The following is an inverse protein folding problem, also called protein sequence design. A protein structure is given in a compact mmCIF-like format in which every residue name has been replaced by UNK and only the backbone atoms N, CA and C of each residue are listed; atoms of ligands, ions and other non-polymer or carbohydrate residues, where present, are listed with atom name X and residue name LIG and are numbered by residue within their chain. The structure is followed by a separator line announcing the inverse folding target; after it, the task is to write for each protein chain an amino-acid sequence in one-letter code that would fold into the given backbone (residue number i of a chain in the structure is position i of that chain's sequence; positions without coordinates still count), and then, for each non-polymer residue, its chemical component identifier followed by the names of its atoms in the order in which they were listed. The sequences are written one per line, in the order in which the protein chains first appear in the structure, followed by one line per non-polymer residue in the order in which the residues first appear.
data_IF_630629142059
#
_entry.id   IF_630629142059
#
_cell.length_a   1.000
_cell.length_b   1.000
_cell.length_c   1.000
_cell.angle_alpha   90.00
_cell.angle_beta   90.00
_cell.angle_gamma   90.00
#
_symmetry.space_group_name_H-M   'P 1'
#
loop_
_entity.id
_entity.type
_entity.pdbx_description
1 polymer ?
#
# COMPACT_ATOMS: atom_id res chain seq x y z
N UNK A 1 -6.31 -3.69 -22.98
CA UNK A 1 -6.86 -2.58 -22.46
C UNK A 1 -5.56 -2.39 -21.54
N UNK A 2 -5.57 -1.00 -21.42
CA UNK A 2 -4.87 -0.34 -20.21
C UNK A 2 -4.96 -0.45 -18.92
N UNK A 3 -3.99 -0.70 -18.19
CA UNK A 3 -3.89 -0.82 -16.61
C UNK A 3 -4.79 0.51 -16.00
N UNK A 4 -4.69 1.72 -16.48
CA UNK A 4 -5.39 3.10 -16.26
C UNK A 4 -6.56 2.79 -15.54
N UNK A 5 -7.21 2.31 -17.63
CA UNK A 5 -8.68 1.95 -17.83
C UNK A 5 -9.28 0.96 -16.47
N UNK A 6 -8.48 -0.14 -16.25
CA UNK A 6 -8.84 -1.23 -15.61
C UNK A 6 -8.61 -0.53 -14.20
N UNK A 7 -7.68 -0.24 -13.87
CA UNK A 7 -8.02 0.59 -12.30
C UNK A 7 -8.87 1.78 -12.46
N UNK A 8 -9.05 2.10 -13.19
CA UNK A 8 -10.70 3.56 -12.64
C UNK A 8 -11.92 2.44 -12.43
N UNK A 9 -11.91 1.27 -13.75
CA UNK A 9 -13.38 0.56 -13.08
C UNK A 9 -13.29 -0.01 -11.81
N UNK A 10 -12.06 -0.65 -11.70
CA UNK A 10 -12.12 -1.48 -10.03
C UNK A 10 -12.68 -0.37 -9.30
N UNK A 11 -11.71 1.02 -9.25
CA UNK A 11 -12.14 2.16 -8.81
C UNK A 11 -13.88 2.62 -8.51
N UNK A 12 -14.40 2.71 -9.40
CA UNK A 12 -15.81 3.09 -9.54
C UNK A 12 -16.50 2.06 -9.03
N UNK A 13 -16.46 0.41 -9.11
CA UNK A 13 -16.65 -0.71 -7.99
C UNK A 13 -16.63 -0.63 -7.06
N UNK A 14 -15.61 -0.29 -6.64
CA UNK A 14 -15.68 0.20 -4.94
C UNK A 14 -16.09 1.45 -4.18
N UNK A 15 -16.06 2.15 -5.10
CA UNK A 15 -16.86 3.51 -4.68
C UNK A 15 -18.38 3.10 -4.70
N UNK A 16 -19.17 2.47 -5.78
CA UNK A 16 -20.38 2.61 -5.92
C UNK A 16 -20.76 1.60 -4.73
N UNK A 17 -20.01 0.06 -4.13
CA UNK A 17 -20.20 -0.38 -2.94
C UNK A 17 -19.85 0.31 -1.87
N UNK A 18 -19.91 1.50 -1.89
CA UNK A 18 -18.93 2.60 -0.37
C UNK A 18 -17.83 1.64 0.38
N UNK A 19 -17.21 1.38 -0.61
CA UNK A 19 -16.05 0.53 0.02
C UNK A 19 -14.66 0.74 -0.73
N UNK A 20 -14.85 2.25 -1.13
CA UNK A 20 -13.50 2.94 -1.24
C UNK A 20 -13.49 4.28 -0.55
N UNK A 21 -12.36 4.41 -0.10
CA UNK A 21 -11.68 5.51 0.70
C UNK A 21 -10.15 6.06 0.35
N UNK A 22 -10.08 7.50 0.00
CA UNK A 22 -9.07 7.72 -0.07
C UNK A 22 -8.45 8.20 1.26
N UNK A 23 -7.00 7.61 1.89
CA UNK A 23 -6.69 7.92 2.82
C UNK A 23 -6.34 9.98 2.99
N UNK A 24 -6.36 10.82 4.11
CA UNK A 24 -6.23 12.07 3.69
C UNK A 24 -4.69 12.26 4.11
N UNK A 25 -3.80 12.58 3.09
CA UNK A 25 -2.33 13.04 3.44
C UNK A 25 -2.35 13.82 3.59
N UNK A 26 -1.78 14.70 4.40
CA UNK A 26 -1.32 16.29 4.45
C UNK A 26 0.22 15.85 4.91
N UNK A 27 0.52 17.32 4.87
CA UNK A 27 2.32 17.65 4.76
C UNK A 27 2.62 16.85 6.19
N UNK A 28 2.04 16.86 7.28
CA UNK A 28 2.71 16.21 8.37
C UNK A 28 2.21 15.14 8.90
N UNK A 29 1.17 14.09 8.41
CA UNK A 29 0.50 13.04 8.93
C UNK A 29 -0.08 12.45 7.51
N UNK A 30 -0.81 11.02 7.79
CA UNK A 30 -1.34 10.71 6.91
C UNK A 30 -3.08 9.94 7.61
N UNK A 31 -4.28 10.52 7.50
CA UNK A 31 -4.87 9.92 8.33
C UNK A 31 -5.85 8.55 7.85
N UNK A 32 -5.43 7.55 8.24
CA UNK A 32 -5.80 6.29 7.42
C UNK A 32 -7.20 5.81 7.87
N UNK A 33 -7.69 5.66 6.92
CA UNK A 33 -9.44 5.04 7.36
C UNK A 33 -9.10 3.95 7.68
N UNK A 34 -10.37 3.56 8.85
CA UNK A 34 -10.74 2.53 9.56
C UNK A 34 -10.89 0.84 8.32
N UNK A 35 -10.80 -0.08 8.49
CA UNK A 35 -10.70 -1.14 7.78
C UNK A 35 -9.86 -1.99 7.38
N UNK A 36 -10.05 -2.61 6.30
CA UNK A 36 -9.06 -3.76 6.04
C UNK A 36 -9.08 -3.78 4.04
N UNK A 37 -8.07 -4.42 3.71
CA UNK A 37 -8.31 -4.36 2.39
C UNK A 37 -7.04 -4.16 1.43
N UNK A 38 -6.57 -3.56 0.40
CA UNK A 38 -5.68 -3.20 -0.32
C UNK A 38 -5.75 -1.65 -0.65
N UNK A 39 -4.12 -1.27 -0.06
CA UNK A 39 -3.83 0.02 -0.65
C UNK A 39 -2.87 0.03 -1.87
N UNK A 40 -3.52 0.98 -2.69
CA UNK A 40 -1.93 1.54 -3.47
C UNK A 40 -1.67 3.30 -3.12
N UNK A 41 -0.66 2.77 -3.01
CA UNK A 41 -0.20 4.80 -2.97
C UNK A 41 0.77 4.75 -4.27
N UNK A 42 0.32 5.89 -4.74
CA UNK A 42 0.45 6.77 -5.75
C UNK A 42 1.50 8.37 -5.75
N UNK A 43 2.23 8.68 -6.69
CA UNK A 43 2.58 9.95 -6.83
C UNK A 43 2.03 10.85 -7.43
N UNK A 44 1.65 12.30 -7.27
CA UNK A 44 1.35 13.46 -8.02
C UNK A 44 -0.50 13.03 -8.32
N UNK A 45 -0.73 11.85 -9.49
CA UNK A 45 -1.79 11.50 -9.81
C UNK A 45 -1.98 10.23 -10.05
N UNK A 46 -3.25 9.43 -10.47
CA UNK A 46 -3.48 8.48 -10.53
C UNK A 46 -4.14 8.21 -11.69
N UNK A 47 -3.79 9.18 -12.93
CA UNK A 47 -4.40 9.07 -14.34
C UNK A 47 -2.83 8.02 -15.23
N UNK A 48 -1.74 7.87 -14.03
CA UNK A 48 -0.70 7.55 -15.07
C UNK A 48 -0.19 6.18 -14.23
N UNK A 49 0.04 5.30 -15.39
CA UNK A 49 0.41 4.13 -14.60
C UNK A 49 1.85 4.24 -13.65
N UNK A 50 2.61 4.86 -14.69
CA UNK A 50 4.10 5.13 -14.15
C UNK A 50 4.32 5.70 -12.43
N UNK A 51 3.13 6.70 -12.21
CA UNK A 51 2.76 7.14 -10.31
C UNK A 51 2.40 6.02 -9.75
N UNK A 52 2.36 5.09 -10.13
CA UNK A 52 1.55 3.88 -8.94
C UNK A 52 3.19 3.57 -8.84
N UNK A 53 3.28 3.80 -7.47
CA UNK A 53 4.24 3.62 -6.20
C UNK A 53 4.77 2.31 -6.11
N UNK A 54 3.09 1.89 -5.45
CA UNK A 54 3.50 0.71 -4.44
C UNK A 54 1.84 0.03 -4.00
N UNK A 55 1.82 -1.22 -4.00
CA UNK A 55 0.18 -1.65 -3.87
C UNK A 55 0.91 -2.58 -2.82
N UNK A 56 0.26 -2.58 -1.70
CA UNK A 56 0.02 -2.99 -1.07
C UNK A 56 -1.67 -3.77 -0.18
N UNK A 57 -1.39 -4.88 0.76
CA UNK A 57 -2.80 -5.65 1.27
C UNK A 57 -2.32 -5.01 3.00
N UNK A 58 -3.61 -5.59 3.53
CA UNK A 58 -3.96 -5.39 4.82
C UNK A 58 -4.76 -6.36 5.28
N UNK A 59 -4.63 -7.14 6.09
CA UNK A 59 -5.70 -8.40 6.86
C UNK A 59 -5.53 -9.86 5.78
N UNK A 60 -6.32 -10.99 6.14
CA UNK A 60 -6.77 -11.91 5.42
C UNK A 60 -7.09 -12.73 5.56
N UNK A 61 -7.68 -13.62 5.14
CA UNK A 61 -8.88 -14.97 5.60
C UNK A 61 -7.37 -15.86 6.25
N UNK A 62 -7.99 -16.77 7.55
CA UNK A 62 -6.67 -17.25 8.41
C UNK A 62 -7.74 -18.66 8.54
N UNK A 63 -7.65 -19.73 8.33
CA UNK A 63 -8.04 -21.51 9.40
C UNK A 63 -7.01 -21.78 9.94
N UNK A 64 -7.39 -21.32 11.47
CA UNK A 64 -6.32 -21.80 12.62
C UNK A 64 -6.62 -23.49 12.55
N UNK A 65 -5.93 -24.19 13.03
CA UNK A 65 -5.92 -25.78 13.78
C UNK A 65 -6.59 -25.38 14.23
N UNK A 66 -8.07 -26.79 13.74
CA UNK A 66 -8.96 -27.18 14.30
C UNK A 66 -10.27 -26.52 14.62
N UNK A 67 -10.44 -24.93 13.99
CA UNK A 67 -10.98 -23.91 13.99
C UNK A 67 -11.89 -23.29 12.62
N UNK A 68 -13.17 -22.88 12.59
CA UNK A 68 -13.27 -22.79 11.02
C UNK A 68 -13.07 -21.35 10.50
N UNK A 69 -12.92 -20.63 9.14
CA UNK A 69 -12.34 -19.79 8.54
C UNK A 69 -12.39 -18.76 9.22
N UNK A 70 -11.60 -17.76 9.48
CA UNK A 70 -12.27 -16.36 10.19
C UNK A 70 -11.14 -15.53 9.42
N UNK A 71 -11.82 -14.35 9.48
CA UNK A 71 -11.49 -13.33 9.01
C UNK A 71 -10.34 -12.29 10.08
N UNK A 72 -9.27 -12.20 9.67
CA UNK A 72 -8.41 -11.61 10.25
C UNK A 72 -8.46 -10.65 9.52
N UNK A 73 -8.94 -8.96 9.76
CA UNK A 73 -9.31 -7.95 9.35
C UNK A 73 -7.86 -6.94 9.08
N UNK A 74 -6.93 -7.21 9.96
CA UNK A 74 -6.03 -6.33 10.21
C UNK A 74 -6.01 -4.69 10.23
N UNK A 75 -5.39 -3.37 9.78
CA UNK A 75 -5.90 -2.57 9.38
C UNK A 75 -5.11 -1.49 8.61
N UNK A 76 -5.55 -0.66 8.04
CA UNK A 76 -4.49 0.39 7.12
C UNK A 76 -3.77 1.19 8.06
N UNK A 77 -3.96 1.57 9.04
CA UNK A 77 -3.21 2.44 10.51
C UNK A 77 -1.71 1.81 10.29
N UNK A 78 -2.10 0.37 10.88
CA UNK A 78 -1.22 -0.35 11.12
C UNK A 78 0.29 -0.35 10.07
N UNK A 79 0.18 0.45 9.10
CA UNK A 79 1.24 0.67 7.72
C UNK A 79 2.05 2.16 7.93
N UNK A 80 1.46 2.66 8.63
CA UNK A 80 2.84 3.70 9.44
C UNK A 80 3.42 3.17 9.93
N UNK A 81 3.41 1.74 10.86
CA UNK A 81 4.72 1.61 11.34
C UNK A 81 5.67 -0.09 10.28
N UNK A 82 5.39 -0.01 9.18
CA UNK A 82 6.06 -0.86 8.47
C UNK A 82 7.25 0.52 8.52
N UNK A 83 8.41 -0.79 8.38
CA UNK A 83 9.78 -0.73 8.03
C UNK A 83 10.07 -1.05 6.55
N UNK A 84 9.63 -1.92 6.17
CA UNK A 84 9.83 -3.10 4.96
C UNK A 84 8.57 -3.36 4.65
N UNK A 85 8.55 -3.64 3.25
CA UNK A 85 9.83 -3.05 2.49
C UNK A 85 9.59 -1.40 1.92
N UNK A 86 8.97 -1.01 2.70
CA UNK A 86 8.71 0.60 2.45
C UNK A 86 8.74 1.41 3.72
N UNK A 87 8.63 2.25 3.96
CA UNK A 87 8.38 3.16 5.65
C UNK A 87 7.66 4.42 5.42
N UNK A 88 6.28 4.91 6.06
CA UNK A 88 6.08 6.10 6.40
C UNK A 88 6.80 6.90 7.26
N UNK A 89 7.51 7.81 6.73
CA UNK A 89 8.19 8.47 7.62
C UNK A 89 7.35 9.57 8.81
N UNK A 90 6.86 9.07 10.32
CA UNK A 90 6.05 9.99 11.61
C UNK A 90 6.90 10.29 12.63
N UNK A 91 8.01 9.93 12.98
CA UNK A 91 8.84 9.48 13.79
C UNK A 91 9.50 10.76 13.75
N UNK A 92 9.42 11.99 15.15
CA UNK A 92 11.03 12.63 14.62
C UNK A 92 12.64 12.30 15.09
N UNK A 93 12.95 10.76 14.91
CA UNK A 93 13.70 10.02 14.71
C UNK A 93 14.06 9.92 12.86
N UNK A 94 13.19 10.19 12.68
CA UNK A 94 13.12 10.40 11.01
C UNK A 94 13.64 11.83 10.57
N UNK A 95 14.21 12.45 11.57
CA UNK A 95 15.23 13.28 11.04
C UNK A 95 14.28 14.80 10.02
N UNK A 96 15.18 15.05 8.94
CA UNK A 96 15.03 15.57 7.65
C UNK A 96 14.40 14.36 7.06
N UNK A 97 14.03 13.43 7.00
CA UNK A 97 13.29 12.87 6.23
C UNK A 97 11.59 12.18 6.61
N UNK A 98 11.66 13.33 8.22
CA UNK A 98 10.12 13.11 8.41
C UNK A 98 8.79 13.70 7.23
N UNK A 99 7.70 13.29 7.60
CA UNK A 99 6.79 12.83 6.32
C UNK A 99 7.11 12.81 5.35
N UNK A 100 7.85 11.68 4.80
CA UNK A 100 8.04 10.58 3.29
C UNK A 100 7.77 9.69 3.64
N UNK A 101 7.29 9.27 2.27
CA UNK A 101 7.37 7.72 2.12
C UNK A 101 8.70 7.37 1.63
N UNK A 102 8.95 5.94 1.75
CA UNK A 102 10.43 6.10 1.68
C UNK A 102 10.70 4.41 1.18
N UNK A 103 11.16 4.23 0.00
CA UNK A 103 10.97 3.05 -0.47
C UNK A 103 12.41 2.53 -1.10
N UNK A 104 12.58 1.34 -1.49
CA UNK A 104 14.08 0.63 -1.88
C UNK A 104 15.12 0.23 -0.76
N UNK A 105 14.46 -0.31 0.06
CA UNK A 105 15.44 -0.48 1.33
C UNK A 105 16.89 -0.64 0.67
N UNK A 106 18.01 -0.45 1.47
CA UNK A 106 19.55 -0.92 0.71
C UNK A 106 19.76 -1.78 1.47
N UNK A 107 19.69 -1.93 2.60
CA UNK A 107 19.56 -3.68 2.84
C UNK A 107 18.96 -4.82 2.97
N UNK A 108 19.20 -5.95 2.52
CA UNK A 108 18.61 -7.39 2.03
C UNK A 108 18.03 -7.92 3.57
N UNK A 109 19.02 -7.46 4.60
CA UNK A 109 18.25 -8.11 5.92
C UNK A 109 17.83 -7.41 7.06
N UNK A 110 16.64 -8.62 7.40
CA UNK A 110 15.78 -7.60 7.91
C UNK A 110 15.59 -7.00 9.73
N UNK A 111 16.73 -7.57 10.24
CA UNK A 111 17.04 -7.33 11.25
C UNK A 111 18.06 -5.78 11.63
N UNK A 112 18.68 -5.70 9.90
CA UNK A 112 20.11 -4.32 10.53
C UNK A 112 18.91 -3.22 9.22
N UNK A 113 17.73 -3.85 8.27
CA UNK A 113 17.48 -2.86 7.71
C UNK A 113 16.17 -2.18 9.22
N UNK A 114 15.63 -3.11 10.19
CA UNK A 114 15.04 -2.53 11.22
C UNK A 114 15.78 -1.42 12.12
N UNK A 115 17.12 -1.81 12.39
CA UNK A 115 18.12 -1.22 13.29
C UNK A 115 18.02 0.40 12.26
N UNK A 116 18.67 0.03 10.84
CA UNK A 116 19.65 1.30 10.11
C UNK A 116 17.96 1.71 9.36
N UNK A 117 16.13 1.19 9.96
CA UNK A 117 15.68 2.17 9.38
C UNK A 117 15.12 4.34 9.47
N UNK A 118 15.89 4.58 10.28
CA UNK A 118 16.20 5.85 9.89
C UNK A 118 17.29 6.57 9.46
N UNK A 119 17.88 5.56 9.57
CA UNK A 119 19.21 6.16 8.35
C UNK A 119 18.76 7.53 7.66
N UNK A 120 19.66 8.55 6.99
CA UNK A 120 19.03 9.20 5.88
C UNK A 120 19.20 8.69 4.49
N UNK A 121 20.03 7.64 4.27
CA UNK A 121 20.20 6.82 2.89
C UNK A 121 19.61 5.54 3.17
N UNK A 122 19.07 4.71 4.57
CA UNK A 122 18.80 3.58 4.51
C UNK A 122 17.23 3.17 3.30
N UNK A 123 17.16 4.36 2.51
CA UNK A 123 15.92 3.87 1.34
C UNK A 123 16.54 5.07 0.26
N UNK A 124 16.63 4.18 -0.76
CA UNK A 124 17.36 4.34 -2.03
C UNK A 124 16.28 5.71 -2.76
N UNK A 125 14.71 5.77 -2.60
CA UNK A 125 13.66 6.48 -3.23
C UNK A 125 12.88 7.29 -1.65
N UNK A 126 12.65 8.55 -1.80
CA UNK A 126 11.88 8.92 -0.66
C UNK A 126 11.17 10.17 -1.28
N UNK A 127 9.41 10.45 -1.22
CA UNK A 127 8.91 10.76 -1.53
C UNK A 127 7.93 11.90 -0.70
N UNK A 128 7.70 13.26 -0.55
CA UNK A 128 7.34 14.06 0.59
C UNK A 128 5.54 13.49 0.46
N UNK A 129 5.14 13.68 1.41
CA UNK A 129 3.56 13.22 1.80
C UNK A 129 2.70 14.15 0.68
N UNK A 130 3.20 15.45 0.95
CA UNK A 130 2.14 16.25 -0.03
C UNK A 130 2.35 16.31 -1.49
N UNK A 131 3.25 15.08 -2.00
CA UNK A 131 2.97 14.39 -3.50
C UNK A 131 2.40 12.99 -3.29
N UNK A 132 1.58 12.50 -2.50
CA UNK A 132 1.35 11.04 -2.43
C UNK A 132 -0.20 11.36 -2.24
N UNK A 133 -1.06 10.53 -3.34
CA UNK A 133 -2.43 10.06 -3.17
C UNK A 133 -2.38 8.37 -2.49
N UNK A 134 -3.41 7.90 -1.34
CA UNK A 134 -2.96 6.84 -1.09
C UNK A 134 -4.69 6.39 -1.23
N UNK A 135 -4.76 5.39 -2.38
CA UNK A 135 -6.17 4.94 -2.30
C UNK A 135 -6.67 3.59 -1.64
N UNK A 136 -7.67 3.65 -1.05
CA UNK A 136 -7.46 2.11 0.24
C UNK A 136 -9.43 1.86 -0.77
N UNK A 137 -8.83 0.19 -0.64
CA UNK A 137 -10.00 -0.70 -1.26
C UNK A 137 -10.59 -1.42 0.19
N UNK A 138 -11.80 -1.47 0.84
CA UNK A 138 -11.98 -1.89 1.59
C UNK A 138 -12.82 -3.18 1.61
N UNK A 139 -12.13 -4.29 2.16
CA UNK A 139 -12.48 -5.87 1.86
C UNK A 139 -12.79 -5.97 3.79
N UNK A 140 -14.30 -6.42 3.47
CA UNK A 140 -14.12 -6.92 4.96
C UNK A 140 -14.41 -8.31 4.44
N UNK A 141 -14.96 -9.14 5.54
CA UNK A 141 -15.82 -10.91 5.90
C UNK A 141 -16.34 -10.79 5.08
N UNK A 142 -17.15 -10.17 4.56
CA UNK A 142 -18.61 -9.95 3.80
C UNK A 142 -18.59 -9.61 2.35
N UNK A 143 -17.25 -9.05 2.17
CA UNK A 143 -17.24 -8.78 0.58
C UNK A 143 -16.65 -10.14 -0.49
N UNK A 144 -18.02 -10.08 -1.02
CA UNK A 144 -17.85 -11.62 -1.67
C UNK A 144 -17.03 -11.72 -3.13
N UNK A 145 -16.78 -10.18 -3.61
CA UNK A 145 -15.28 -10.68 -4.94
C UNK A 145 -14.35 -10.98 -4.50
N UNK A 146 -13.74 -10.38 -3.27
CA UNK A 146 -12.32 -9.84 -3.43
C UNK A 146 -12.01 -10.48 -2.16
N UNK A 147 -10.83 -11.24 -1.88
CA UNK A 147 -10.33 -10.93 -0.67
C UNK A 147 -8.69 -10.02 -1.00
N UNK A 148 -8.70 -9.80 0.26
CA UNK A 148 -7.25 -8.67 0.26
C UNK A 148 -6.12 -9.01 -0.85
N UNK A 149 -6.01 -10.75 -0.56
CA UNK A 149 -4.72 -10.77 -1.44
C UNK A 149 -5.16 -11.01 -3.05
N UNK A 150 -6.64 -11.40 -3.60
CA UNK A 150 -6.53 -11.61 -4.82
C UNK A 150 -6.94 -10.25 -5.65
N UNK A 151 -7.37 -9.37 -5.00
CA UNK A 151 -7.19 -7.76 -5.73
C UNK A 151 -6.01 -7.66 -5.16
N UNK A 152 -5.10 -7.56 -4.79
CA UNK A 152 -3.82 -7.38 -4.57
C UNK A 152 -3.11 -7.52 -5.70
N UNK A 153 -3.00 -9.04 -5.97
CA UNK A 153 -2.39 -9.70 -6.69
C UNK A 153 -3.09 -9.70 -8.23
N UNK A 154 -4.11 -9.09 -8.34
CA UNK A 154 -5.21 -9.11 -9.64
C UNK A 154 -4.49 -7.68 -10.13
N UNK A 155 -4.52 -6.42 -9.30
CA UNK A 155 -4.09 -5.34 -9.51
C UNK A 155 -2.40 -5.33 -10.08
N UNK A 156 -1.85 -5.79 -9.48
CA UNK A 156 -0.50 -5.78 -9.83
C UNK A 156 -0.44 -6.98 -11.03
N UNK A 157 -0.59 -7.82 -10.99
CA UNK A 157 -0.79 -8.39 -12.25
C UNK A 157 -1.00 -7.56 -13.93
N UNK A 158 -2.25 -7.04 -13.81
CA UNK A 158 -2.81 -6.39 -14.82
C UNK A 158 -1.97 -4.95 -15.01
N UNK A 159 -1.39 -4.61 -14.27
CA UNK A 159 0.28 -3.77 -13.90
C UNK A 159 1.04 -4.19 -14.98
N UNK A 160 1.60 -5.75 -14.18
CA UNK A 160 2.69 -6.32 -14.65
C UNK A 160 2.72 -6.77 -16.42
N UNK A 161 1.43 -6.93 -16.81
CA UNK A 161 1.02 -7.02 -18.17
C UNK A 161 0.87 -5.41 -18.98
N UNK A 162 0.69 -4.95 -18.27
CA UNK A 162 1.16 -3.63 -19.50
C UNK A 162 1.80 -2.62 -19.04
N UNK A 163 2.75 -3.20 -18.22
CA UNK A 163 3.90 -2.12 -17.92
C UNK A 163 5.63 -2.95 -18.34
N UNK A 164 5.47 -4.24 -18.52
CA UNK A 164 6.49 -5.05 -18.25
C UNK A 164 7.08 -4.98 -16.88
N UNK A 165 6.87 -4.62 -16.16
CA UNK A 165 7.33 -4.31 -14.49
C UNK A 165 6.40 -3.88 -13.36
N UNK A 166 7.04 -3.90 -12.56
CA UNK A 166 6.49 -3.92 -11.08
C UNK A 166 6.48 -2.57 -10.29
N UNK A 167 5.46 -1.76 -10.09
CA UNK A 167 5.50 -0.87 -9.57
C UNK A 167 6.58 -0.68 -8.68
N UNK A 168 7.54 0.55 -8.17
CA UNK A 168 8.79 0.72 -7.81
C UNK A 168 9.12 0.75 -6.59
N UNK A 169 7.81 0.28 -5.61
CA UNK A 169 7.95 -0.05 -4.28
C UNK A 169 7.92 -1.21 -4.07
N UNK A 170 6.96 -2.25 -5.20
CA UNK A 170 6.71 -3.51 -5.26
C UNK A 170 8.40 -4.18 -5.95
N UNK A 171 8.42 -5.54 -4.79
CA UNK A 171 9.93 -6.51 -5.65
C UNK A 171 9.16 -7.71 -6.11
N UNK A 172 8.42 -8.22 -5.45
CA UNK A 172 7.45 -9.51 -6.17
C UNK A 172 5.64 -9.23 -6.09
N UNK A 173 5.55 -10.32 -6.13
CA UNK A 173 3.43 -10.85 -6.65
C UNK A 173 3.47 -11.78 -5.77
#
# INVERSE_FOLDING_TARGET
MSFIKYYQSTLSDFKDNSSFKKAEVKSQSIKWPDGSGVYAVWQDSTTEANNLLYVGKTGKFKQPFGEPLGFNAGSFAKRTQRWTPYRFANSEMDGTNQFTFRFGTKYSNSSVQRKERFAIDAYSKTIPYKNLIIHCFIIGSEHPRHTPASLETEILTRYVKCQEKLPVGNKEL
#
